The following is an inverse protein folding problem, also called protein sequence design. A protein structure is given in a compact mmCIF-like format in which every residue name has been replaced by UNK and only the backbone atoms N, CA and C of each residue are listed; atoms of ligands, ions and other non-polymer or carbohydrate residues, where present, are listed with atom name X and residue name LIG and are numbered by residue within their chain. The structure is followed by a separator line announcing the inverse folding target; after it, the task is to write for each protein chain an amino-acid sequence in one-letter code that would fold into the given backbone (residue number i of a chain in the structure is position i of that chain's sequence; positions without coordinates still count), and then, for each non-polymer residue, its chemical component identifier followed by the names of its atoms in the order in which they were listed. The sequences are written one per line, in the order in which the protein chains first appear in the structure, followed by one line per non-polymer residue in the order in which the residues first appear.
data_IF_651649985897
#
_entry.id   IF_651649985897
#
_cell.length_a   1.000
_cell.length_b   1.000
_cell.length_c   1.000
_cell.angle_alpha   90.00
_cell.angle_beta   90.00
_cell.angle_gamma   90.00
#
_symmetry.space_group_name_H-M   'P 1'
#
loop_
_entity.id
_entity.type
_entity.pdbx_description
1 polymer ?
#
# COMPACT_ATOMS: atom_id res chain seq x y z
N UNK A 1 -13.15 -26.49 -2.57
CA UNK A 1 -12.80 -25.35 -3.34
C UNK A 1 -12.64 -24.30 -2.99
N UNK A 2 -13.67 -23.69 -2.28
CA UNK A 2 -14.05 -22.21 -2.08
C UNK A 2 -13.29 -21.79 -0.42
N UNK A 3 -13.62 -22.68 0.46
CA UNK A 3 -12.31 -22.54 1.90
C UNK A 3 -11.03 -22.44 1.18
N UNK A 4 -10.38 -23.50 0.39
CA UNK A 4 -9.04 -23.77 0.65
C UNK A 4 -8.77 -22.10 -0.19
N UNK A 5 -9.79 -21.34 -0.84
CA UNK A 5 -9.39 -20.09 -1.70
C UNK A 5 -9.01 -19.14 -1.16
N UNK A 6 -9.83 -19.28 0.35
CA UNK A 6 -9.87 -18.54 1.18
C UNK A 6 -8.64 -18.44 1.95
N UNK A 7 -8.31 -19.49 2.57
CA UNK A 7 -6.92 -20.16 3.16
C UNK A 7 -5.58 -19.26 2.86
N UNK A 8 -5.59 -19.76 1.19
CA UNK A 8 -4.87 -19.12 0.38
C UNK A 8 -4.86 -17.84 0.18
N UNK A 9 -6.06 -16.79 0.15
CA UNK A 9 -6.17 -15.51 0.15
C UNK A 9 -5.64 -14.52 0.96
N UNK A 10 -5.87 -15.77 2.33
CA UNK A 10 -4.62 -14.98 3.70
C UNK A 10 -3.55 -15.42 3.13
N UNK A 11 -3.04 -16.33 3.14
CA UNK A 11 -1.55 -16.57 2.99
C UNK A 11 -0.98 -15.37 2.35
N UNK A 12 -1.60 -15.14 1.20
CA UNK A 12 -0.91 -14.54 0.07
C UNK A 12 -1.01 -12.91 0.38
N UNK A 13 -2.44 -12.74 1.33
CA UNK A 13 -1.97 -11.13 2.13
C UNK A 13 -1.23 -11.08 2.29
N UNK A 14 -0.79 -11.72 3.26
CA UNK A 14 0.57 -11.94 4.42
C UNK A 14 1.69 -11.17 3.61
N UNK A 15 1.64 -12.49 2.12
CA UNK A 15 2.86 -12.63 1.90
C UNK A 15 3.00 -11.14 1.14
N UNK A 16 2.34 -10.25 0.43
CA UNK A 16 2.03 -8.89 -0.06
C UNK A 16 2.59 -7.93 0.46
N UNK A 17 1.83 -7.87 1.98
CA UNK A 17 2.13 -7.03 3.12
C UNK A 17 3.66 -6.93 3.31
N UNK A 18 3.88 -8.33 3.62
CA UNK A 18 5.57 -8.55 4.23
C UNK A 18 6.63 -7.90 3.31
N UNK A 19 6.25 -8.19 1.83
CA UNK A 19 6.76 -7.37 0.94
C UNK A 19 6.65 -6.33 0.98
N UNK A 20 5.74 -5.44 1.23
CA UNK A 20 5.70 -3.89 0.48
C UNK A 20 6.17 -3.35 2.32
N UNK A 21 6.10 -3.58 3.48
CA UNK A 21 6.85 -3.38 4.33
C UNK A 21 8.38 -3.08 4.17
N UNK A 22 9.55 -3.62 3.22
CA UNK A 22 10.51 -3.17 3.00
C UNK A 22 10.53 -2.08 1.90
N UNK A 23 9.16 -1.96 1.38
CA UNK A 23 9.13 -0.63 0.10
C UNK A 23 9.63 0.99 0.27
N UNK A 24 8.89 0.98 1.90
CA UNK A 24 9.56 2.48 2.42
C UNK A 24 11.24 2.69 2.25
N UNK A 25 11.88 1.68 2.94
CA UNK A 25 13.20 1.43 2.70
C UNK A 25 13.93 2.01 1.16
N UNK A 26 13.39 1.18 0.26
CA UNK A 26 13.71 1.23 -1.26
C UNK A 26 13.70 3.10 -1.61
N UNK A 27 12.19 3.46 -1.48
CA UNK A 27 11.90 4.36 -1.56
C UNK A 27 12.90 5.75 -1.11
N UNK A 28 13.28 5.47 -0.10
CA UNK A 28 14.01 6.57 0.95
C UNK A 28 15.48 6.65 0.46
N UNK A 29 15.86 4.97 -0.36
CA UNK A 29 17.11 5.26 -0.49
C UNK A 29 17.22 5.95 -1.99
N UNK A 30 16.21 5.87 -2.92
CA UNK A 30 16.18 6.36 -4.25
C UNK A 30 15.88 7.70 -4.21
N UNK A 31 15.16 8.11 -3.25
CA UNK A 31 15.45 9.95 -2.53
C UNK A 31 16.69 10.23 -2.52
N UNK A 32 17.35 9.38 -1.58
CA UNK A 32 18.32 9.76 -1.36
C UNK A 32 19.47 9.75 -2.50
N UNK A 33 19.37 8.96 -3.28
CA UNK A 33 20.02 8.76 -4.51
C UNK A 33 19.39 10.10 -5.38
N UNK A 34 18.66 10.53 -4.97
CA UNK A 34 18.10 12.10 -6.15
C UNK A 34 16.85 11.83 -6.89
N UNK A 35 16.70 10.68 -6.75
CA UNK A 35 15.14 10.58 -7.55
C UNK A 35 13.86 11.57 -6.77
N UNK A 36 13.26 12.24 -7.65
CA UNK A 36 12.08 12.90 -7.07
C UNK A 36 10.84 11.86 -6.85
N UNK A 37 9.75 12.02 -6.09
CA UNK A 37 8.47 11.64 -5.41
C UNK A 37 8.16 10.79 -6.67
N UNK A 38 7.52 11.97 -7.54
CA UNK A 38 6.92 11.82 -8.60
C UNK A 38 7.58 10.55 -9.93
N UNK A 39 9.08 10.90 -10.16
CA UNK A 39 10.12 9.98 -10.74
C UNK A 39 9.85 8.51 -10.58
N UNK A 40 10.34 8.71 -8.83
CA UNK A 40 10.04 7.10 -8.40
C UNK A 40 9.00 6.50 -9.33
N UNK A 41 7.39 7.59 -8.98
CA UNK A 41 6.33 7.02 -9.33
C UNK A 41 6.54 6.54 -10.50
N UNK A 42 6.47 7.46 -11.29
CA UNK A 42 6.61 7.06 -12.95
C UNK A 42 7.31 5.77 -13.01
N UNK A 43 8.39 5.81 -13.02
CA UNK A 43 9.61 4.48 -13.06
C UNK A 43 8.91 3.44 -12.71
N UNK A 44 8.38 3.07 -11.08
CA UNK A 44 8.11 1.94 -10.72
C UNK A 44 6.62 1.05 -11.64
N UNK A 45 5.55 2.61 -11.93
CA UNK A 45 4.45 2.16 -12.23
C UNK A 45 4.65 1.81 -13.89
N UNK A 46 5.69 2.29 -14.88
CA UNK A 46 5.96 1.97 -16.05
C UNK A 46 6.66 0.56 -16.49
N UNK A 47 7.56 0.01 -15.43
CA UNK A 47 7.88 -1.35 -15.09
C UNK A 47 6.49 -2.18 -14.61
N UNK A 48 6.29 -1.70 -13.93
CA UNK A 48 4.65 -2.39 -13.57
C UNK A 48 3.48 -2.63 -14.75
N UNK A 49 3.75 -1.92 -15.33
CA UNK A 49 2.28 -1.78 -16.26
C UNK A 49 3.09 -2.42 -17.89
N UNK A 50 4.22 -2.29 -18.21
CA UNK A 50 4.78 -3.58 -19.16
C UNK A 50 4.99 -4.38 -18.38
N UNK A 51 5.62 -4.71 -17.47
CA UNK A 51 4.97 -6.31 -17.24
C UNK A 51 3.56 -6.70 -16.89
N UNK A 52 2.74 -6.50 -16.37
CA UNK A 52 1.48 -6.71 -16.83
C UNK A 52 0.70 -6.59 -18.13
N UNK A 53 1.05 -5.79 -18.71
CA UNK A 53 0.59 -5.64 -19.99
C UNK A 53 1.29 -7.10 -21.04
N UNK A 54 2.28 -7.59 -20.72
CA UNK A 54 2.61 -8.85 -21.15
C UNK A 54 1.54 -10.29 -20.82
N UNK A 55 1.12 -9.97 -19.62
CA UNK A 55 0.43 -11.38 -19.42
C UNK A 55 -1.51 -10.77 -19.56
N UNK A 56 -1.52 -9.79 -19.64
CA UNK A 56 -2.74 -9.24 -19.99
C UNK A 56 -3.12 -8.06 -20.83
N UNK A 57 -2.68 -8.71 -22.31
CA UNK A 57 -2.20 -7.86 -23.75
C UNK A 57 -3.80 -7.38 -24.42
N UNK A 58 -4.70 -8.45 -24.19
CA UNK A 58 -6.19 -7.89 -24.85
C UNK A 58 -6.68 -6.75 -24.31
N UNK A 59 -7.58 -6.05 -25.06
CA UNK A 59 -8.91 -4.92 -24.62
C UNK A 59 -7.63 -4.22 -23.53
N UNK A 60 -7.75 -3.01 -23.66
CA UNK A 60 -7.08 -1.95 -23.10
C UNK A 60 -8.69 -1.46 -21.61
N UNK A 61 -9.31 -0.82 -22.49
CA UNK A 61 -10.65 0.05 -22.34
C UNK A 61 -12.04 -1.40 -21.68
N UNK A 62 -13.27 -0.80 -20.55
CA UNK A 62 -13.79 -1.56 -20.43
C UNK A 62 -15.03 -1.62 -21.61
N UNK A 63 -16.41 -2.20 -21.00
CA UNK A 63 -17.07 -2.41 -22.16
C UNK A 63 -18.10 -0.95 -22.02
N UNK A 64 -17.83 -0.12 -21.41
CA UNK A 64 -18.82 0.97 -20.76
C UNK A 64 -18.20 2.09 -20.23
N UNK A 65 -18.79 3.13 -20.73
CA UNK A 65 -18.09 4.54 -19.76
C UNK A 65 -18.12 4.55 -18.26
N UNK A 66 -19.20 4.33 -17.71
CA UNK A 66 -19.22 4.40 -16.18
C UNK A 66 -18.37 3.29 -14.92
N UNK A 67 -17.70 2.19 -15.81
CA UNK A 67 -17.02 1.03 -15.52
C UNK A 67 -15.63 1.99 -16.03
N UNK A 68 -15.08 2.66 -16.85
CA UNK A 68 -13.99 2.58 -17.33
C UNK A 68 -13.82 4.16 -16.19
N UNK A 69 -15.01 4.82 -16.06
CA UNK A 69 -14.87 6.15 -14.72
C UNK A 69 -14.01 5.58 -13.62
N UNK A 70 -14.98 4.36 -13.00
CA UNK A 70 -14.44 3.93 -12.04
C UNK A 70 -13.39 3.31 -12.34
N UNK A 71 -12.50 2.83 -13.16
CA UNK A 71 -11.22 2.51 -13.28
C UNK A 71 -9.92 3.61 -13.31
N UNK A 72 -11.00 4.58 -13.57
CA UNK A 72 -9.74 6.20 -13.47
C UNK A 72 -10.05 6.06 -11.83
N UNK A 73 -11.08 6.37 -11.80
CA UNK A 73 -10.97 6.62 -9.76
C UNK A 73 -10.06 5.63 -9.17
N UNK A 74 -9.95 4.21 -9.40
CA UNK A 74 -8.80 3.29 -8.85
C UNK A 74 -7.76 3.93 -9.29
N UNK A 75 -7.24 3.73 -10.33
CA UNK A 75 -5.71 4.43 -10.76
C UNK A 75 -5.50 5.58 -10.08
N UNK A 76 -6.23 6.77 -9.87
CA UNK A 76 -5.71 7.73 -9.04
C UNK A 76 -5.64 7.21 -7.78
N UNK A 77 -6.85 6.92 -6.82
CA UNK A 77 -6.90 6.76 -5.50
C UNK A 77 -6.09 5.61 -5.35
N UNK A 78 -5.73 4.36 -5.93
CA UNK A 78 -4.70 3.15 -5.69
C UNK A 78 -3.06 3.65 -6.43
N UNK A 79 -3.19 4.70 -7.11
CA UNK A 79 -2.12 5.42 -8.15
C UNK A 79 -1.56 6.48 -7.79
N UNK A 80 -1.43 7.34 -8.54
CA UNK A 80 -0.67 8.62 -8.34
C UNK A 80 -1.47 9.38 -7.18
N UNK A 81 -2.76 9.36 -6.61
CA UNK A 81 -2.51 10.20 -5.38
C UNK A 81 -1.88 8.94 -3.86
N UNK A 82 -2.25 8.18 -3.82
CA UNK A 82 -1.56 7.33 -3.31
C UNK A 82 -0.19 7.65 -3.20
N UNK A 83 0.54 7.02 -4.01
CA UNK A 83 1.84 6.77 -3.96
C UNK A 83 2.63 8.32 -3.95
N UNK A 84 2.16 9.73 -4.92
CA UNK A 84 2.85 10.86 -4.61
C UNK A 84 2.38 11.20 -3.16
N UNK A 85 1.25 10.90 -2.57
CA UNK A 85 1.17 11.34 -1.24
C UNK A 85 1.94 10.86 -0.26
N UNK A 86 2.13 9.41 -0.51
CA UNK A 86 3.07 8.37 0.23
C UNK A 86 4.57 9.23 0.32
N UNK A 87 4.95 9.11 -1.04
CA UNK A 87 6.38 9.24 -1.26
C UNK A 87 6.80 10.85 -0.72
N UNK A 88 5.93 12.14 -1.45
CA UNK A 88 6.17 13.34 -0.96
C UNK A 88 6.38 13.47 0.87
N UNK A 89 5.80 12.77 1.94
CA UNK A 89 5.06 12.36 2.83
C UNK A 89 6.72 11.70 3.53
N UNK A 90 7.18 10.73 2.96
CA UNK A 90 8.51 9.98 2.94
C UNK A 90 9.39 11.18 3.26
N UNK A 91 9.39 12.44 1.90
CA UNK A 91 10.55 13.26 1.60
C UNK A 91 11.14 14.28 2.33
N UNK A 92 8.88 14.88 2.93
CA UNK A 92 9.07 15.92 4.20
C UNK A 92 9.34 15.53 5.70
N UNK A 93 8.73 14.31 6.29
CA UNK A 93 8.77 13.63 7.41
C UNK A 93 9.71 12.54 7.62
N UNK A 94 9.42 11.95 9.00
CA UNK A 94 10.19 11.00 9.16
C UNK A 94 9.32 9.72 8.92
N UNK A 95 10.10 8.57 7.93
CA UNK A 95 9.39 7.29 7.54
C UNK A 95 8.67 6.38 8.99
N UNK A 96 9.05 6.50 10.27
CA UNK A 96 8.63 6.15 11.16
C UNK A 96 6.61 7.01 11.60
N UNK A 97 6.45 8.29 11.19
CA UNK A 97 5.21 8.82 10.96
C UNK A 97 4.79 8.72 10.09
N UNK A 98 5.05 8.30 8.99
CA UNK A 98 4.93 8.21 7.29
C UNK A 98 4.22 6.47 7.72
N UNK A 99 5.10 5.89 8.66
CA UNK A 99 4.51 4.30 8.34
C UNK A 99 3.61 3.93 9.52
N UNK A 100 3.66 4.80 10.59
CA UNK A 100 2.20 5.13 12.03
C UNK A 100 1.00 5.47 11.10
N UNK A 101 1.29 6.41 10.61
CA UNK A 101 -0.41 7.58 10.05
C UNK A 101 -0.63 6.20 8.77
N UNK A 102 0.16 5.94 7.72
CA UNK A 102 -0.34 4.99 6.73
C UNK A 102 -0.88 3.69 7.00
N UNK A 103 -0.54 3.08 8.65
CA UNK A 103 -0.95 2.22 9.36
C UNK A 103 -2.51 2.43 9.84
N UNK A 104 -2.88 3.64 9.83
CA UNK A 104 -4.48 3.79 10.09
C UNK A 104 -5.72 3.47 9.01
N UNK A 105 -4.83 3.10 7.79
CA UNK A 105 -5.64 2.79 6.30
C UNK A 105 -6.71 1.76 6.55
N UNK A 106 -5.85 0.67 7.43
CA UNK A 106 -7.37 -0.56 7.64
C UNK A 106 -8.70 0.27 8.56
N UNK A 107 -8.45 1.06 9.97
CA UNK A 107 -9.56 1.61 10.26
C UNK A 107 -10.08 2.89 9.38
N UNK A 108 -9.54 3.42 8.12
CA UNK A 108 -10.27 4.28 7.64
C UNK A 108 -10.96 3.04 6.57
N UNK A 109 -10.68 2.28 6.17
CA UNK A 109 -11.00 1.39 5.33
C UNK A 109 -12.65 0.99 5.42
N UNK A 110 -12.19 0.34 6.86
CA UNK A 110 -13.55 0.02 7.75
C UNK A 110 -14.42 1.56 7.87
N UNK A 111 -14.28 2.21 8.30
CA UNK A 111 -14.77 3.26 8.64
C UNK A 111 -16.16 3.73 7.59
N UNK A 112 -15.20 3.76 5.99
CA UNK A 112 -15.68 3.65 4.65
C UNK A 112 -16.88 2.69 4.81
N UNK A 113 -16.41 1.79 4.52
CA UNK A 113 -17.07 0.46 4.37
C UNK A 113 -18.43 0.28 5.07
N UNK A 114 -18.47 0.73 6.41
CA UNK A 114 -19.67 1.12 7.07
C UNK A 114 -20.56 2.21 6.54
N UNK A 115 -19.73 3.53 6.29
CA UNK A 115 -20.48 4.54 5.63
C UNK A 115 -21.03 4.24 4.44
N UNK A 116 -20.33 4.05 3.61
CA UNK A 116 -20.33 3.77 2.08
C UNK A 116 -21.37 2.26 1.77
N UNK A 117 -21.09 1.25 2.04
CA UNK A 117 -21.21 0.26 1.58
C UNK A 117 -22.62 -0.88 2.49
N UNK A 118 -23.92 -0.62 2.23
CA UNK A 118 -25.07 -0.94 2.84
C UNK A 118 -25.03 -2.35 3.44
N UNK A 119 -24.33 -3.21 3.08
CA UNK A 119 -24.07 -4.54 3.61
C UNK A 119 -23.01 -4.84 4.53
N UNK A 120 -22.63 -3.96 4.77
CA UNK A 120 -21.95 -3.81 5.60
C UNK A 120 -22.20 -2.96 6.89
N UNK A 121 -21.88 -3.89 8.68
CA UNK A 121 -22.67 -3.25 9.31
C UNK A 121 -21.27 -3.21 10.52
N UNK A 122 -21.63 -2.52 11.15
CA UNK A 122 -19.88 -2.57 11.92
C UNK A 122 -20.26 -3.67 13.31
N UNK A 123 -19.02 -4.35 13.17
CA UNK A 123 -18.53 -5.68 14.26
C UNK A 123 -17.34 -5.05 14.85
N UNK A 124 -17.82 -5.69 16.48
CA UNK A 124 -16.89 -4.96 17.53
C UNK A 124 -15.64 -5.22 17.55
N UNK A 125 -15.73 -6.78 17.03
CA UNK A 125 -14.35 -7.79 16.77
C UNK A 125 -13.42 -6.58 15.74
N UNK A 126 -13.75 -6.12 14.61
CA UNK A 126 -13.46 -5.69 14.02
C UNK A 126 -12.85 -4.19 14.44
N UNK A 127 -13.30 -3.75 14.90
CA UNK A 127 -12.87 -2.23 15.65
C UNK A 127 -11.90 -2.63 16.52
N UNK A 128 -12.34 -3.22 17.74
CA UNK A 128 -11.61 -3.96 18.63
C UNK A 128 -9.90 -4.26 18.10
N UNK A 129 -9.74 -5.19 17.81
CA UNK A 129 -9.22 -5.67 16.71
C UNK A 129 -7.95 -4.85 16.27
N UNK A 130 -8.55 -3.99 15.61
CA UNK A 130 -7.82 -2.79 14.63
C UNK A 130 -6.88 -1.45 15.66
N UNK A 131 -8.17 -1.04 16.65
CA UNK A 131 -7.60 -0.49 17.61
C UNK A 131 -6.51 -1.16 18.53
N UNK A 132 -6.61 -2.51 18.86
CA UNK A 132 -5.21 -3.22 19.47
C UNK A 132 -3.97 -3.37 18.45
N UNK A 133 -4.65 -3.18 17.05
CA UNK A 133 -3.35 -3.78 15.95
C UNK A 133 -2.62 -1.97 15.69
N UNK A 134 -3.32 -1.27 15.82
CA UNK A 134 -2.74 0.55 15.35
C UNK A 134 -2.25 0.56 17.09
N UNK A 135 -2.56 0.07 18.12
CA UNK A 135 -1.53 0.82 19.70
C UNK A 135 -0.79 -0.62 19.31
N UNK A 136 -0.28 -1.98 19.24
CA UNK A 136 1.17 -2.47 18.73
C UNK A 136 1.72 -1.72 17.55
N UNK A 137 1.10 -0.99 16.88
CA UNK A 137 1.82 -0.17 15.85
C UNK A 137 2.79 1.31 16.70
N UNK A 138 2.27 1.62 17.24
CA UNK A 138 2.54 2.68 18.08
C UNK A 138 3.36 2.16 19.06
N UNK A 139 3.19 1.01 20.00
CA UNK A 139 4.47 0.48 20.73
C UNK A 139 5.77 0.12 19.80
N UNK A 140 5.80 -0.25 18.56
CA UNK A 140 6.91 -0.75 17.43
C UNK A 140 7.58 0.84 17.12
N UNK A 141 6.54 1.67 16.74
CA UNK A 141 7.64 2.75 15.95
C UNK A 141 8.09 3.38 16.82
N UNK A 142 7.19 3.98 18.16
CA UNK A 142 7.91 5.14 19.26
C UNK A 142 9.26 4.22 20.18
N UNK A 143 8.97 2.97 20.25
CA UNK A 143 10.04 1.95 20.73
C UNK A 143 10.38 2.66 21.88
N UNK A 144 9.75 2.66 23.08
CA UNK A 144 9.76 3.88 24.48
C UNK A 144 10.18 5.35 24.47
N UNK A 145 10.49 6.09 23.27
CA UNK A 145 10.97 7.12 22.80
C UNK A 145 9.69 7.91 22.48
N UNK A 146 8.87 8.87 22.69
CA UNK A 146 7.62 9.64 22.40
C UNK A 146 8.36 11.02 21.20
N UNK A 147 9.04 10.97 20.68
CA UNK A 147 9.82 11.75 19.94
C UNK A 147 8.96 11.89 18.27
N UNK A 148 7.77 12.35 18.76
CA UNK A 148 6.95 13.18 17.58
C UNK A 148 7.75 14.56 16.94
N UNK A 149 8.43 13.94 15.73
CA UNK A 149 9.00 15.15 15.14
C UNK A 149 7.63 15.45 14.20
N UNK A 150 6.64 16.78 14.53
CA UNK A 150 5.49 16.58 13.72
C UNK A 150 6.46 17.90 12.42
N UNK A 151 6.13 17.23 11.24
CA UNK A 151 5.61 17.71 10.11
C UNK A 151 4.42 17.51 9.50
N UNK A 152 3.47 19.00 9.63
CA UNK A 152 2.11 19.03 9.19
C UNK A 152 1.77 18.66 8.00
N UNK A 153 2.69 19.54 6.92
CA UNK A 153 2.59 19.21 5.64
C UNK A 153 2.63 17.54 5.43
N UNK A 154 3.68 17.05 5.88
CA UNK A 154 4.18 15.04 5.85
C UNK A 154 3.03 14.44 6.24
N UNK A 155 2.52 14.71 7.45
CA UNK A 155 2.00 13.99 8.24
C UNK A 155 0.33 14.21 7.40
N UNK A 156 -0.19 15.07 6.95
CA UNK A 156 -1.07 15.49 6.11
C UNK A 156 -1.11 14.60 4.87
N UNK A 157 -0.46 14.79 4.28
CA UNK A 157 -0.02 13.82 3.15
C UNK A 157 -0.02 12.25 3.41
N UNK A 158 1.26 11.61 4.64
CA UNK A 158 0.43 10.74 4.90
C UNK A 158 -0.66 10.44 5.24
N UNK A 159 -1.68 10.82 5.46
CA UNK A 159 -2.76 10.68 6.20
C UNK A 159 -3.51 10.41 4.96
N UNK A 160 -3.78 11.60 3.56
CA UNK A 160 -4.21 11.66 2.49
C UNK A 160 -4.41 10.08 1.61
N UNK A 161 -2.46 9.87 1.78
CA UNK A 161 -2.31 8.02 1.36
C UNK A 161 -3.29 7.08 2.01
N UNK A 162 -3.15 7.19 3.10
CA UNK A 162 -4.38 6.02 3.85
C UNK A 162 -5.44 6.41 3.64
N UNK A 163 -6.26 7.39 3.26
CA UNK A 163 -7.12 7.69 2.80
C UNK A 163 -7.70 7.39 1.48
N UNK A 164 -7.00 7.90 0.62
CA UNK A 164 -6.84 7.44 -0.58
C UNK A 164 -6.69 5.74 -0.88
N UNK A 165 -5.79 4.92 -0.44
CA UNK A 165 -6.00 3.81 -0.13
C UNK A 165 -7.02 3.19 0.51
N UNK A 166 -7.73 3.49 1.29
CA UNK A 166 -8.97 3.32 1.99
C UNK A 166 -10.21 2.96 0.80
N UNK A 167 -10.45 4.24 -0.50
CA UNK A 167 -11.02 4.51 -1.18
C UNK A 167 -10.47 3.55 -2.60
N UNK A 168 -9.56 3.47 -2.61
CA UNK A 168 -8.90 2.08 -3.48
C UNK A 168 -9.67 0.83 -3.19
N UNK A 169 -9.24 0.26 -2.00
CA UNK A 169 -9.65 -0.70 -1.77
C UNK A 169 -10.73 -1.25 -1.79
N UNK A 170 -12.05 0.08 -1.45
CA UNK A 170 -13.59 -0.11 -1.99
C UNK A 170 -14.28 -0.24 -3.23
N UNK A 171 -12.97 0.59 -4.16
CA UNK A 171 -13.55 0.85 -5.21
C UNK A 171 -12.88 -0.57 -6.29
N UNK A 172 -11.75 -1.15 -5.60
CA UNK A 172 -11.01 -2.24 -6.11
C UNK A 172 -12.40 -3.79 -6.38
N UNK A 173 -12.82 -3.62 -4.72
CA UNK A 173 -13.54 -4.47 -4.42
C UNK A 173 -14.98 -4.57 -5.46
N UNK A 174 -15.79 -3.31 -5.73
CA UNK A 174 -16.71 -2.93 -6.36
C UNK A 174 -16.23 -3.16 -7.85
N UNK A 175 -15.10 -3.31 -8.48
CA UNK A 175 -14.75 -3.39 -10.05
C UNK A 175 -14.00 -4.89 -9.81
N UNK A 176 -13.72 -5.77 -9.05
CA UNK A 176 -13.34 -7.14 -9.20
C UNK A 176 -15.03 -8.31 -9.06
N UNK A 177 -16.18 -7.55 -8.97
CA UNK A 177 -17.37 -8.24 -9.45
C UNK A 177 -17.70 -8.78 -10.47
N UNK A 178 -17.09 -7.46 -11.94
CA UNK A 178 -17.20 -7.68 -13.10
C UNK A 178 -15.56 -8.16 -14.22
N UNK A 179 -14.68 -7.73 -13.09
CA UNK A 179 -13.64 -7.30 -13.70
C UNK A 179 -12.43 -8.30 -13.40
N UNK A 180 -11.31 -9.40 -14.19
CA UNK A 180 -10.84 -9.94 -13.62
C UNK A 180 -9.51 -8.56 -12.18
N UNK A 181 -8.61 -9.13 -11.51
CA UNK A 181 -7.50 -8.57 -10.73
C UNK A 181 -6.38 -7.61 -11.84
N UNK A 182 -5.81 -8.92 -12.58
CA UNK A 182 -5.34 -8.41 -13.48
C UNK A 182 -5.45 -7.18 -14.57
N UNK A 183 -6.70 -7.75 -15.10
CA UNK A 183 -7.26 -6.44 -15.87
C UNK A 183 -6.91 -4.98 -15.17
N UNK A 184 -7.83 -4.93 -13.92
CA UNK A 184 -7.88 -3.87 -13.10
C UNK A 184 -6.69 -3.31 -12.40
N UNK A 185 -5.65 -4.21 -11.85
CA UNK A 185 -4.01 -3.27 -11.71
C UNK A 185 -3.75 -3.21 -13.42
N UNK A 186 -3.87 -3.85 -14.36
CA UNK A 186 -3.56 -3.14 -15.48
C UNK A 186 -3.80 -1.64 -15.80
N UNK A 187 -5.21 -1.35 -15.50
CA UNK A 187 -5.78 -0.04 -15.18
C UNK A 187 -5.18 0.93 -14.38
N UNK A 188 -4.99 0.20 -12.87
CA UNK A 188 -4.09 1.21 -12.11
C UNK A 188 -3.15 1.70 -12.65
N UNK A 189 -1.93 1.05 -13.20
CA UNK A 189 -1.03 1.20 -13.79
C UNK A 189 -0.99 2.33 -14.54
N UNK A 190 -2.18 1.86 -15.84
CA UNK A 190 -2.49 2.75 -16.86
C UNK A 190 -2.94 4.55 -16.38
N UNK A 191 -3.80 4.22 -15.83
CA UNK A 191 -4.47 5.59 -15.34
C UNK A 191 -3.57 6.35 -14.33
N UNK A 192 -2.90 5.62 -13.47
CA UNK A 192 -1.92 6.09 -12.76
C UNK A 192 -0.63 6.66 -12.97
N UNK A 193 0.01 6.38 -14.69
CA UNK A 193 0.81 7.05 -15.58
C UNK A 193 0.00 8.27 -15.99
N UNK A 194 -1.22 7.95 -16.39
CA UNK A 194 -1.52 9.15 -17.20
C UNK A 194 -1.81 10.67 -16.26
N UNK A 195 -2.19 9.97 -15.23
CA UNK A 195 -3.06 11.43 -14.06
C UNK A 195 -1.70 11.95 -13.13
N UNK A 196 -0.35 11.38 -13.26
CA UNK A 196 0.63 11.72 -12.65
C UNK A 196 1.88 12.50 -13.84
N UNK A 197 1.28 12.45 -15.20
CA UNK A 197 1.96 13.10 -16.12
C UNK A 197 1.95 14.33 -15.94
N UNK A 198 0.63 15.67 -16.33
CA UNK A 198 0.60 16.64 -15.70
C UNK A 198 1.46 17.32 -14.34
N UNK A 199 2.05 16.84 -13.42
CA UNK A 199 2.98 16.90 -12.58
C UNK A 199 4.25 17.12 -13.40
N UNK A 200 4.75 17.00 -14.18
CA UNK A 200 6.18 17.02 -14.62
C UNK A 200 6.07 18.47 -15.68
N UNK A 201 5.12 18.82 -16.05
CA UNK A 201 4.96 20.27 -16.19
C UNK A 201 4.95 21.40 -15.84
N UNK A 202 4.90 21.37 -13.75
CA UNK A 202 5.42 21.67 -13.03
C UNK A 202 6.61 21.49 -11.84
N UNK A 203 6.69 20.11 -12.10
CA UNK A 203 8.60 19.67 -12.15
C UNK A 203 9.09 18.49 -12.84
N UNK A 204 9.69 19.23 -13.43
CA UNK A 204 10.33 18.64 -14.67
C UNK A 204 10.80 17.62 -14.42
N UNK A 205 11.14 16.67 -15.35
CA UNK A 205 12.57 15.48 -14.85
C UNK A 205 13.55 15.79 -14.69
N UNK A 206 14.13 16.17 -13.07
CA UNK A 206 16.02 16.04 -12.37
C UNK A 206 16.79 15.04 -12.85
N UNK A 207 16.29 14.09 -12.84
CA UNK A 207 17.60 12.78 -12.38
C UNK A 207 18.27 12.36 -13.66
N UNK A 208 19.48 12.32 -13.06
CA UNK A 208 20.32 12.37 -14.73
C UNK A 208 20.64 10.74 -14.97
N UNK A 209 20.41 10.40 -16.15
CA UNK A 209 20.26 9.51 -16.89
C UNK A 209 21.50 8.24 -16.35
N UNK A 210 22.73 9.14 -16.30
CA UNK A 210 23.84 8.22 -16.01
C UNK A 210 23.79 7.67 -14.86
N UNK A 211 22.72 8.49 -14.26
CA UNK A 211 22.97 7.36 -12.03
C UNK A 211 21.72 6.24 -12.58
N UNK A 212 21.22 5.68 -13.48
CA UNK A 212 20.54 4.73 -13.54
C UNK A 212 21.54 3.13 -13.69
N UNK A 213 23.04 3.78 -13.96
CA UNK A 213 24.14 2.63 -14.35
C UNK A 213 24.58 2.37 -12.81
N UNK A 214 23.97 2.91 -11.77
CA UNK A 214 24.03 2.58 -10.44
C UNK A 214 23.32 1.65 -9.99
N UNK A 215 24.07 0.12 -9.42
CA UNK A 215 23.25 -1.12 -8.94
C UNK A 215 22.39 -0.65 -7.81
N UNK A 216 22.60 0.25 -7.20
CA UNK A 216 21.94 0.83 -6.31
C UNK A 216 20.55 1.58 -6.33
N UNK A 217 20.69 2.16 -7.82
CA UNK A 217 19.57 3.21 -8.49
C UNK A 217 18.44 1.70 -9.49
N UNK A 218 18.79 0.96 -10.15
CA UNK A 218 18.26 -0.25 -10.69
C UNK A 218 17.63 -0.92 -9.92
N UNK A 219 18.53 -1.84 -8.86
CA UNK A 219 18.45 -2.71 -8.01
C UNK A 219 16.74 -2.37 -7.25
N UNK A 220 16.71 -1.17 -6.49
CA UNK A 220 15.90 -0.83 -5.66
C UNK A 220 14.82 -0.46 -6.73
N UNK A 221 14.75 0.04 -7.81
CA UNK A 221 13.74 0.78 -9.50
C UNK A 221 12.85 -0.77 -9.41
N UNK A 222 13.99 -2.02 -10.15
CA UNK A 222 13.24 -3.27 -10.45
C UNK A 222 12.62 -3.93 -9.05
N UNK A 223 12.63 -3.99 -7.81
CA UNK A 223 12.09 -4.29 -6.71
C UNK A 223 10.47 -3.25 -6.74
N UNK A 224 10.53 -2.20 -6.65
CA UNK A 224 9.67 -1.24 -6.55
C UNK A 224 8.88 -1.29 -7.68
N UNK A 225 9.29 -2.19 -9.08
CA UNK A 225 8.48 -1.55 -9.88
C UNK A 225 7.55 -3.05 -10.24
N UNK A 226 8.59 -4.70 -10.46
CA UNK A 226 8.50 -5.67 -10.59
C UNK A 226 7.98 -6.25 -9.30
N UNK A 227 8.33 -6.26 -8.24
CA UNK A 227 8.27 -7.18 -6.99
C UNK A 227 6.98 -6.69 -6.21
N UNK A 228 6.95 -5.11 -5.85
CA UNK A 228 6.22 -4.50 -4.65
C UNK A 228 5.09 -3.82 -5.74
N UNK A 229 5.20 -3.41 -7.04
CA UNK A 229 4.30 -3.22 -7.93
C UNK A 229 3.64 -4.05 -8.75
N UNK A 230 3.92 -4.33 -9.96
CA UNK A 230 3.29 -5.80 -10.61
C UNK A 230 2.81 -7.26 -9.67
N UNK A 231 4.10 -7.64 -9.19
CA UNK A 231 3.15 -9.02 -8.53
C UNK A 231 2.35 -8.49 -7.41
N UNK A 232 2.91 -7.65 -6.81
CA UNK A 232 2.18 -7.75 -5.22
C UNK A 232 0.81 -7.00 -5.21
N UNK A 233 0.87 -6.04 -6.62
CA UNK A 233 -0.59 -5.65 -7.04
C UNK A 233 -1.37 -6.23 -7.38
N UNK A 234 -1.22 -7.31 -8.56
CA UNK A 234 -1.95 -8.23 -9.11
C UNK A 234 -2.63 -8.85 -8.31
N UNK A 235 -1.30 -9.87 -7.03
CA UNK A 235 -1.92 -10.71 -5.88
C UNK A 235 -3.01 -9.95 -5.06
N UNK A 236 -2.80 -8.04 -4.68
CA UNK A 236 -3.26 -8.08 -3.62
C UNK A 236 -4.91 -7.75 -4.23
N UNK A 237 -5.08 -7.61 -5.20
CA UNK A 237 -6.64 -7.27 -6.10
C UNK A 237 -7.06 -8.73 -6.36
N UNK A 238 -6.48 -10.05 -6.36
CA UNK A 238 -6.82 -11.47 -6.27
C UNK A 238 -7.24 -11.23 -5.00
N UNK A 239 -6.18 -10.79 -3.87
CA UNK A 239 -6.63 -11.64 -2.20
C UNK A 239 -8.12 -10.31 -1.98
N UNK A 240 -8.09 -9.16 -2.37
CA UNK A 240 -9.46 -8.14 -1.98
C UNK A 240 -10.70 -9.05 -2.66
N UNK A 241 -10.58 -9.50 -3.89
CA UNK A 241 -11.38 -10.34 -4.58
C UNK A 241 -12.04 -11.57 -3.56
N UNK A 242 -11.08 -12.04 -2.95
CA UNK A 242 -10.86 -13.30 -2.22
C UNK A 242 -11.80 -13.04 -0.78
N UNK A 243 -11.14 -12.53 -0.21
CA UNK A 243 -11.47 -11.94 1.27
C UNK A 243 -12.23 -10.83 1.33
N UNK A 244 -12.31 -9.97 0.47
CA UNK A 244 -13.26 -8.78 0.59
C UNK A 244 -11.84 -7.87 0.75
N UNK A 245 -12.24 -6.67 1.02
CA UNK A 245 -11.97 -5.09 1.28
C UNK A 245 -11.15 -5.31 2.47
N UNK A 246 -11.37 -5.19 3.68
CA UNK A 246 -11.45 -4.93 4.96
C UNK A 246 -10.58 -5.70 5.40
N UNK A 247 -11.13 -7.24 5.35
CA UNK A 247 -9.98 -8.29 5.54
C UNK A 247 -8.68 -8.58 5.65
N UNK A 248 -8.74 -7.99 3.62
CA UNK A 248 -7.37 -7.93 3.32
C UNK A 248 -6.64 -6.41 3.96
N UNK A 249 -7.37 -5.59 4.49
CA UNK A 249 -6.48 -3.94 4.83
C UNK A 249 -6.12 -4.50 6.32
N UNK A 250 -6.52 -5.32 6.93
CA UNK A 250 -6.31 -5.89 7.91
C UNK A 250 -4.65 -5.93 8.66
N UNK A 251 -4.53 -7.05 7.24
CA UNK A 251 -3.01 -7.03 6.93
C UNK A 251 -2.22 -6.01 6.69
N UNK A 252 -2.06 -4.69 6.49
CA UNK A 252 -1.78 -3.74 6.31
C UNK A 252 -0.72 -3.12 7.65
N UNK A 253 -1.15 -3.54 9.00
CA UNK A 253 -0.68 -3.62 10.16
C UNK A 253 0.37 -4.04 10.05
N UNK A 254 1.01 -5.35 9.58
CA UNK A 254 2.42 -6.05 9.57
C UNK A 254 3.41 -5.49 8.78
N UNK A 255 2.90 -4.65 8.43
CA UNK A 255 4.47 -3.62 7.57
C UNK A 255 5.21 -2.92 8.91
N UNK A 256 4.94 -2.66 9.87
CA UNK A 256 5.98 -1.77 10.82
C UNK A 256 6.71 -3.04 11.28
N UNK A 257 6.19 -3.96 11.60
CA UNK A 257 7.02 -6.02 11.92
C UNK A 257 8.00 -6.26 10.79
N UNK A 258 7.58 -5.89 9.83
CA UNK A 258 8.64 -6.20 8.86
C UNK A 258 9.76 -5.31 8.49
N UNK A 259 9.57 -3.98 8.99
CA UNK A 259 10.04 -3.29 8.63
C UNK A 259 10.87 -2.95 9.94
N UNK A 260 10.80 -3.46 10.90
CA UNK A 260 11.31 -3.57 12.28
C UNK A 260 12.32 -5.10 12.08
N UNK A 261 11.57 -6.05 11.42
CA UNK A 261 13.11 -7.26 10.78
C UNK A 261 13.71 -6.91 9.82
N UNK A 262 13.40 -6.43 9.02
CA UNK A 262 14.53 -5.73 7.75
C UNK A 262 15.55 -5.03 8.71
N UNK A 263 15.13 -3.63 9.33
CA UNK A 263 15.82 -2.78 9.44
C UNK A 263 17.03 -3.86 10.96
N UNK A 264 16.57 -5.15 11.59
CA UNK A 264 17.27 -5.41 12.16
C UNK A 264 18.54 -6.28 11.43
N UNK A 265 17.91 -6.97 10.46
CA UNK A 265 18.79 -7.89 9.38
C UNK A 265 19.67 -6.94 8.54
N UNK A 266 19.52 -6.19 8.07
CA UNK A 266 20.18 -4.96 6.93
C UNK A 266 20.32 -3.97 7.56
N UNK A 267 20.21 -3.03 8.90
CA UNK A 267 21.02 -1.96 9.53
C UNK A 267 21.80 -1.99 10.39
N UNK A 268 21.71 -3.24 10.85
CA UNK A 268 21.82 -4.30 12.37
C UNK A 268 20.98 -3.55 13.39
N UNK A 269 20.49 -3.18 13.34
CA UNK A 269 19.43 -2.45 14.29
C UNK A 269 19.13 -3.50 15.49
N UNK A 270 19.40 -2.82 16.85
CA UNK A 270 19.00 -3.82 17.67
C UNK A 270 17.07 -4.44 17.87
N UNK A 271 16.68 -5.29 17.92
CA UNK A 271 14.99 -5.75 18.01
C UNK A 271 15.39 -5.28 19.81
N UNK A 272 14.13 -4.37 20.00
CA UNK A 272 14.17 -3.85 21.74
C UNK A 272 12.69 -4.99 22.05
N UNK A 273 12.65 -4.81 23.08
CA UNK A 273 11.65 -5.80 24.13
C UNK A 273 10.20 -4.79 23.27
N UNK A 274 10.14 -3.85 23.71
CA UNK A 274 9.39 -2.84 22.70
C UNK A 274 9.15 -3.23 21.05
N UNK A 275 9.67 -3.61 20.73
CA UNK A 275 9.23 -3.67 19.23
C UNK A 275 8.94 -5.60 19.32
N UNK A 276 9.31 -6.60 20.31
CA UNK A 276 9.02 -7.87 20.23
C UNK A 276 7.22 -7.76 20.87
N UNK A 277 6.97 -7.23 22.21
CA UNK A 277 5.79 -7.02 23.09
C UNK A 277 4.81 -6.12 21.42
N UNK A 278 4.97 -5.04 20.72
CA UNK A 278 4.33 -4.12 19.98
C UNK A 278 4.19 -5.28 18.54
N UNK A 279 5.15 -6.12 18.23
CA UNK A 279 4.63 -6.88 17.23
C UNK A 279 3.68 -8.05 17.34
N UNK A 280 3.84 -8.22 18.94
CA UNK A 280 3.00 -9.33 19.76
C UNK A 280 1.44 -9.15 19.33
N UNK A 281 1.04 -7.55 19.70
CA UNK A 281 0.15 -6.79 19.94
C UNK A 281 -0.59 -6.36 18.41
N UNK A 282 0.08 -6.33 17.53
CA UNK A 282 0.17 -6.35 15.82
C UNK A 282 -0.92 -7.32 15.61
N UNK A 283 -0.13 -8.63 15.81
CA UNK A 283 -0.74 -9.88 15.44
C UNK A 283 -2.03 -10.72 15.87
N UNK A 284 -2.10 -10.02 17.22
CA UNK A 284 -3.43 -10.35 18.02
C UNK A 284 -4.40 -9.80 17.40
N UNK A 285 -4.46 -8.14 17.42
CA UNK A 285 -4.80 -7.21 16.82
C UNK A 285 -5.85 -7.80 15.31
N UNK A 286 -4.52 -8.04 14.30
CA UNK A 286 -5.15 -8.51 13.01
C UNK A 286 -5.90 -9.90 13.24
N UNK A 287 -6.02 -10.76 14.33
CA UNK A 287 -6.31 -12.00 14.83
C UNK A 287 -7.87 -11.80 14.71
N UNK A 288 -7.87 -10.78 16.05
CA UNK A 288 -9.10 -10.71 16.20
C UNK A 288 -9.55 -10.08 14.88
N UNK A 289 -9.70 -8.83 14.60
CA UNK A 289 -9.98 -8.40 13.56
C UNK A 289 -10.66 -9.29 12.28
N UNK A 290 -9.58 -9.96 11.77
CA UNK A 290 -10.19 -11.14 10.73
C UNK A 290 -11.01 -11.86 11.52
N UNK A 291 -11.65 -12.42 12.87
CA UNK A 291 -12.60 -13.03 13.48
C UNK A 291 -13.79 -12.17 13.43
N UNK A 292 -14.08 -11.26 12.51
CA UNK A 292 -15.29 -10.57 12.61
C UNK A 292 -16.37 -10.88 11.83
N UNK A 293 -17.59 -11.26 11.69
CA UNK A 293 -18.57 -11.61 11.05
C UNK A 293 -19.64 -10.68 10.06
N UNK A 294 -19.38 -11.26 8.75
CA UNK A 294 -20.36 -10.09 7.98
C UNK A 294 -19.68 -9.64 7.63
N UNK A 295 -18.43 -9.94 6.84
CA UNK A 295 -17.20 -8.84 5.79
C UNK A 295 -17.28 -9.39 5.01
#
# INVERSE_FOLDING_TARGET
MKENKKILGHVVGIITVLCWGGTFINTKYLIMGGLAPHEIFLLRFLIGYLCIWTISPRRLFCDNWKDEALMVLIGITGGSLFFQAENMAVALTYTTNVSFIGSTAPLITTCLAIAFVKSVKADFRLILGSLIALAGVGVVIFNGQFVLHLNPLGDLLALLSALAWGIYSLLMKRASARYSAVFITRKVFFYGIITILPLFAVEPWHFPLDNFLKPTIWLNLLFLGFIASFVCFALWGWVIREIGAMKASNYIYLNPVTTVIASAIFLNEPMTLMAYMGSALILLGVYVANQAKGI
#
